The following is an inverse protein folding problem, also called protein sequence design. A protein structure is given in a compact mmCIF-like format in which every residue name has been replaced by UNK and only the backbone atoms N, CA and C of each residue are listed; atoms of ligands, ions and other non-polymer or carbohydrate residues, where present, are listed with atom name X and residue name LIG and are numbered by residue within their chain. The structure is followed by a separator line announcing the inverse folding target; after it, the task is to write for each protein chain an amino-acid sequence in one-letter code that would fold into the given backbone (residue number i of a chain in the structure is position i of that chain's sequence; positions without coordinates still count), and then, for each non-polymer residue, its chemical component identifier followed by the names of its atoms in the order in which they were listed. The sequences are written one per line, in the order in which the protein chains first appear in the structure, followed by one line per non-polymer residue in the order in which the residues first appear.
data_IF_181360420454
#
_entry.id   IF_181360420454
#
_cell.length_a   1.000
_cell.length_b   1.000
_cell.length_c   1.000
_cell.angle_alpha   90.00
_cell.angle_beta   90.00
_cell.angle_gamma   90.00
#
_symmetry.space_group_name_H-M   'P 1'
#
loop_
_entity.id
_entity.type
_entity.pdbx_description
1 polymer ?
#
# COMPACT_ATOMS: atom_id res chain seq x y z
N UNK A 1 -21.19 1.41 18.05
CA UNK A 1 -20.53 -0.14 18.83
C UNK A 1 -19.15 -0.44 18.15
N UNK A 2 -18.38 -0.42 19.16
CA UNK A 2 -16.87 -0.70 18.70
C UNK A 2 -16.98 -1.86 18.35
N UNK A 3 -16.14 -2.80 17.09
CA UNK A 3 -15.76 -4.28 16.44
C UNK A 3 -14.81 -4.64 16.94
N UNK A 4 -14.78 -5.98 17.95
CA UNK A 4 -13.83 -6.84 18.24
C UNK A 4 -14.05 -7.91 17.52
N UNK A 5 -12.90 -8.56 17.40
CA UNK A 5 -12.35 -9.79 17.11
C UNK A 5 -11.50 -10.42 17.45
N UNK A 6 -11.43 -12.11 17.98
CA UNK A 6 -10.04 -12.67 18.02
C UNK A 6 -9.26 -13.81 16.79
N UNK A 7 -10.55 -13.46 15.40
CA UNK A 7 -10.29 -13.86 14.31
C UNK A 7 -8.87 -12.99 13.55
N UNK A 8 -7.56 -13.54 13.14
CA UNK A 8 -6.54 -12.86 12.52
C UNK A 8 -6.82 -12.68 11.38
N UNK A 9 -7.35 -13.29 10.22
CA UNK A 9 -7.71 -13.18 9.31
C UNK A 9 -8.34 -11.78 9.31
N UNK A 10 -9.53 -11.84 10.15
CA UNK A 10 -10.53 -10.70 10.29
C UNK A 10 -9.60 -9.34 10.31
N UNK A 11 -8.84 -9.46 11.25
CA UNK A 11 -8.01 -8.44 11.65
C UNK A 11 -6.95 -8.01 10.27
N UNK A 12 -6.49 -8.93 10.13
CA UNK A 12 -5.54 -8.59 8.38
C UNK A 12 -6.51 -7.74 7.13
N UNK A 13 -7.90 -8.24 6.85
CA UNK A 13 -8.66 -7.68 6.22
C UNK A 13 -8.68 -6.45 6.72
N UNK A 14 -9.17 -6.17 7.84
CA UNK A 14 -8.96 -5.00 8.03
C UNK A 14 -8.24 -4.22 8.11
N UNK A 15 -6.88 -4.13 8.40
CA UNK A 15 -5.69 -3.12 8.19
C UNK A 15 -5.36 -3.40 6.53
N UNK A 16 -5.87 -4.24 5.67
CA UNK A 16 -5.76 -4.10 4.39
C UNK A 16 -6.95 -3.44 3.57
N UNK A 17 -7.98 -3.18 4.44
CA UNK A 17 -9.15 -2.24 3.88
C UNK A 17 -8.85 -0.53 4.43
N UNK A 18 -8.56 -0.48 5.55
CA UNK A 18 -8.04 0.77 6.22
C UNK A 18 -6.85 1.43 5.42
N UNK A 19 -5.83 0.43 4.78
CA UNK A 19 -4.30 1.11 4.18
C UNK A 19 -4.97 1.11 2.74
N UNK A 20 -5.77 0.00 2.15
CA UNK A 20 -6.42 0.95 0.75
C UNK A 20 -7.37 1.73 0.61
N UNK A 21 -8.32 1.63 1.37
CA UNK A 21 -9.15 2.84 1.66
C UNK A 21 -8.90 4.40 1.56
N UNK A 22 -8.93 4.53 0.40
CA UNK A 22 -8.80 6.18 0.31
C UNK A 22 -10.19 7.22 0.55
N UNK A 23 -10.09 7.77 1.31
CA UNK A 23 -10.75 8.71 1.99
C UNK A 23 -9.97 9.97 1.19
N UNK A 24 -10.67 10.31 0.23
CA UNK A 24 -10.54 11.38 -0.89
C UNK A 24 -11.11 12.71 0.23
N UNK A 25 -9.67 13.86 0.36
CA UNK A 25 -10.60 14.30 1.22
C UNK A 25 -11.39 15.72 0.53
N UNK A 26 -12.11 15.52 -0.88
CA UNK A 26 -12.84 15.93 -1.92
C UNK A 26 -13.73 15.13 -2.70
N UNK A 27 -13.52 13.64 -2.63
CA UNK A 27 -14.73 12.81 -3.36
C UNK A 27 -13.55 12.59 -4.80
N UNK A 28 -12.66 12.95 -4.81
CA UNK A 28 -11.53 13.20 -5.91
C UNK A 28 -11.08 11.56 -6.15
N UNK A 29 -11.52 11.02 -7.64
CA UNK A 29 -11.06 9.79 -8.36
C UNK A 29 -9.53 9.62 -7.51
N UNK A 30 -9.72 8.65 -6.98
CA UNK A 30 -8.25 7.97 -7.14
C UNK A 30 -7.65 7.45 -8.33
N UNK A 31 -6.08 7.99 -8.26
CA UNK A 31 -5.74 7.55 -9.90
C UNK A 31 -4.49 6.32 -9.55
N UNK A 32 -4.47 5.83 -8.78
CA UNK A 32 -3.87 4.63 -8.44
C UNK A 32 -3.44 4.56 -7.31
N UNK A 33 -3.71 2.93 -6.70
CA UNK A 33 -2.94 2.97 -5.19
C UNK A 33 -2.09 1.79 -5.41
N UNK A 34 -1.15 1.53 -4.61
CA UNK A 34 -0.36 0.44 -4.49
C UNK A 34 -0.52 0.34 -2.87
N UNK A 35 -0.41 -1.21 -2.52
CA UNK A 35 -0.52 -1.15 -0.80
C UNK A 35 0.76 -2.53 -0.78
N UNK A 36 1.35 -2.31 0.01
CA UNK A 36 2.22 -3.14 0.55
C UNK A 36 2.12 -3.92 2.17
N UNK A 37 2.17 -5.29 2.31
CA UNK A 37 2.33 -6.07 3.75
C UNK A 37 2.81 -7.20 3.95
N UNK A 38 3.68 -7.15 4.37
CA UNK A 38 4.83 -8.39 4.07
C UNK A 38 4.13 -9.73 5.41
N UNK A 39 4.52 -10.91 4.83
CA UNK A 39 4.05 -11.71 5.54
C UNK A 39 4.35 -12.19 7.35
N UNK A 40 5.44 -11.37 7.22
CA UNK A 40 5.61 -11.31 8.63
C UNK A 40 4.96 -10.51 9.54
N UNK A 41 4.31 -8.85 9.05
CA UNK A 41 3.19 -8.70 9.33
C UNK A 41 3.80 -7.68 10.64
N UNK A 42 5.17 -6.90 10.34
CA UNK A 42 5.69 -6.04 11.48
C UNK A 42 5.55 -4.77 10.65
N UNK A 43 4.72 -4.79 9.47
CA UNK A 43 4.37 -3.40 9.02
C UNK A 43 3.62 -3.52 8.08
N UNK A 44 3.18 -2.51 7.38
CA UNK A 44 2.21 -1.98 5.83
C UNK A 44 2.07 -0.53 5.58
N UNK A 45 2.19 -0.82 4.36
CA UNK A 45 1.72 0.93 3.97
C UNK A 45 1.17 0.84 2.77
N UNK A 46 0.64 2.11 2.41
CA UNK A 46 -0.18 2.46 0.93
C UNK A 46 0.55 3.50 0.53
N UNK A 47 0.49 3.42 -1.13
CA UNK A 47 0.58 4.98 -1.54
C UNK A 47 -0.46 5.38 -2.62
N UNK A 48 -1.05 6.06 -3.15
CA UNK A 48 -2.21 6.70 -3.37
C UNK A 48 -1.69 8.04 -3.95
N UNK A 49 -2.22 7.81 -5.51
CA UNK A 49 -2.29 9.31 -6.24
C UNK A 49 -3.35 9.84 -6.27
N UNK A 50 -3.79 11.23 -6.80
CA UNK A 50 -5.02 11.25 -7.38
C UNK A 50 -5.32 12.08 -8.56
N UNK A 51 -5.97 12.37 -9.27
CA UNK A 51 -5.86 13.13 -10.43
C UNK A 51 -5.83 14.16 -10.24
N UNK A 52 -7.06 15.29 -9.64
CA UNK A 52 -6.86 16.40 -9.21
C UNK A 52 -5.51 16.93 -8.76
N UNK A 53 -4.89 16.19 -8.17
CA UNK A 53 -3.77 17.09 -7.39
C UNK A 53 -2.76 15.72 -7.59
N UNK A 54 -2.00 15.06 -8.84
CA UNK A 54 -0.89 14.67 -9.64
C UNK A 54 0.37 14.95 -8.64
N UNK A 55 0.29 16.11 -7.87
CA UNK A 55 2.11 16.55 -7.45
C UNK A 55 1.88 16.05 -5.78
N UNK A 56 0.90 15.38 -5.64
CA UNK A 56 0.29 14.90 -4.35
C UNK A 56 0.70 13.56 -4.21
N UNK A 57 1.45 12.34 -3.24
CA UNK A 57 1.05 11.43 -2.75
C UNK A 57 0.72 11.05 -1.34
N UNK A 58 -0.71 10.31 -1.18
CA UNK A 58 -1.02 10.10 0.08
C UNK A 58 -0.29 8.60 0.44
N UNK A 59 0.16 8.68 1.82
CA UNK A 59 1.05 7.17 2.38
C UNK A 59 0.39 7.02 3.20
N UNK A 60 -0.26 5.72 3.51
CA UNK A 60 -0.54 5.13 4.65
C UNK A 60 0.38 4.02 5.29
N UNK A 61 0.73 4.42 6.58
CA UNK A 61 1.28 3.10 7.56
C UNK A 61 0.66 2.89 8.31
N UNK A 62 1.09 1.51 8.47
CA UNK A 62 0.56 0.19 9.93
C UNK A 62 1.63 0.27 11.06
N UNK A 63 1.15 0.85 11.84
CA UNK A 63 2.75 0.78 13.07
C UNK A 63 1.87 -0.91 13.98
N UNK A 64 2.35 -1.93 13.19
CA UNK A 64 1.80 -3.55 13.87
C UNK A 64 2.64 -3.56 14.86
N UNK A 65 3.16 -2.83 14.82
CA UNK A 65 4.40 -2.96 16.26
C UNK A 65 3.63 -2.91 17.68
N UNK A 66 2.84 -1.43 17.79
CA UNK A 66 1.87 -1.19 18.82
C UNK A 66 0.72 -1.44 19.17
N UNK A 67 0.22 -2.42 17.80
CA UNK A 67 -1.16 -2.61 17.44
C UNK A 67 -1.10 -4.35 18.17
N UNK A 68 0.59 -5.30 18.00
CA UNK A 68 0.79 -6.22 18.28
C UNK A 68 0.80 -6.35 19.97
N UNK A 69 1.44 -5.44 20.28
CA UNK A 69 1.35 -5.32 21.74
C UNK A 69 0.30 -4.75 22.28
N UNK A 70 -0.81 -3.93 21.79
CA UNK A 70 -1.74 -3.67 22.25
C UNK A 70 -2.67 -4.79 22.90
N UNK A 71 -2.49 -5.68 21.50
CA UNK A 71 -3.45 -7.09 21.51
C UNK A 71 -3.09 -7.74 21.47
N UNK A 72 -1.73 -7.85 22.57
CA UNK A 72 -0.85 -9.32 23.36
C UNK A 72 -2.01 -10.32 24.04
N UNK A 73 -3.08 -9.88 24.18
CA UNK A 73 -4.62 -10.74 24.57
C UNK A 73 -4.76 -11.75 23.70
N UNK A 74 -4.71 -11.71 22.37
CA UNK A 74 -5.84 -11.90 20.98
C UNK A 74 -6.74 -11.27 20.83
N UNK A 75 -7.14 -10.75 21.41
CA UNK A 75 -8.47 -9.81 20.98
C UNK A 75 -8.24 -8.28 20.61
N UNK A 76 -8.80 -7.80 18.98
CA UNK A 76 -8.54 -7.30 18.01
C UNK A 76 -9.58 -6.05 17.97
N UNK A 77 -9.50 -4.88 18.14
CA UNK A 77 -10.13 -3.73 17.85
C UNK A 77 -10.04 -3.27 16.26
N UNK A 78 -11.09 -3.48 15.80
CA UNK A 78 -10.85 -3.27 14.07
C UNK A 78 -11.12 -2.00 14.14
N UNK A 79 -11.64 -1.19 14.58
CA UNK A 79 -11.96 0.27 14.76
C UNK A 79 -10.66 0.95 14.89
N UNK A 80 -10.08 0.43 15.74
CA UNK A 80 -8.58 1.42 16.48
C UNK A 80 -7.51 0.57 15.85
N UNK A 81 -7.26 0.49 14.86
CA UNK A 81 -5.82 0.17 14.25
C UNK A 81 -4.83 1.43 13.80
N UNK A 82 -3.69 1.40 14.34
CA UNK A 82 -2.58 2.41 14.31
C UNK A 82 -2.27 2.33 12.95
N UNK A 83 -2.85 2.89 11.93
CA UNK A 83 -2.80 3.84 10.95
C UNK A 83 -2.32 4.86 11.21
N UNK A 84 -1.07 5.68 10.31
CA UNK A 84 -0.86 6.71 10.42
C UNK A 84 -1.20 7.34 8.88
N UNK A 85 -1.00 8.28 8.46
CA UNK A 85 -1.36 8.78 6.89
C UNK A 85 -0.38 10.67 7.01
N UNK A 86 -0.01 10.59 5.86
CA UNK A 86 1.50 12.00 5.12
C UNK A 86 0.71 11.64 4.00
N UNK A 87 0.90 13.17 3.34
CA UNK A 87 1.48 13.36 2.40
C UNK A 87 2.73 13.95 2.12
N UNK A 88 3.28 13.66 0.68
CA UNK A 88 4.24 13.70 0.25
C UNK A 88 3.91 15.14 -0.74
N UNK A 89 4.63 15.33 -1.09
CA UNK A 89 4.43 16.55 -2.34
C UNK A 89 5.81 16.42 -2.76
N UNK A 90 5.26 16.03 -4.27
CA UNK A 90 6.60 15.71 -5.04
C UNK A 90 7.02 16.82 -6.36
N UNK A 91 8.08 16.99 -6.57
CA UNK A 91 8.70 18.30 -6.98
C UNK A 91 7.90 18.02 -8.48
N UNK A 92 8.08 18.71 -9.84
CA UNK A 92 7.93 18.63 -10.69
C UNK A 92 8.84 17.63 -11.34
N UNK A 93 9.70 17.37 -11.28
CA UNK A 93 10.92 16.58 -12.04
C UNK A 93 10.31 14.91 -11.34
N UNK A 94 9.88 14.59 -10.03
CA UNK A 94 9.39 13.17 -9.72
C UNK A 94 7.76 13.39 -10.37
N UNK A 95 6.72 14.53 -10.46
CA UNK A 95 5.48 14.43 -11.05
C UNK A 95 5.74 13.50 -12.50
N UNK A 96 6.64 14.16 -13.55
CA UNK A 96 7.08 13.69 -14.63
C UNK A 96 7.45 12.73 -14.88
N UNK A 97 8.74 12.16 -13.81
CA UNK A 97 9.20 10.73 -13.66
C UNK A 97 7.85 9.67 -13.01
N UNK A 98 6.95 10.07 -12.51
CA UNK A 98 5.84 9.51 -12.52
C UNK A 98 4.90 9.38 -13.21
N UNK A 99 4.30 10.15 -13.97
CA UNK A 99 3.62 10.20 -14.83
C UNK A 99 4.57 9.52 -15.87
N UNK A 100 5.72 9.36 -16.22
CA UNK A 100 6.16 8.54 -17.22
C UNK A 100 5.85 7.01 -16.77
N UNK A 101 6.22 6.62 -15.83
CA UNK A 101 6.23 5.17 -15.19
C UNK A 101 4.61 4.95 -15.31
N UNK A 102 3.93 5.49 -14.93
CA UNK A 102 2.64 5.21 -15.23
C UNK A 102 2.05 5.40 -16.76
N UNK A 103 2.62 5.93 -17.29
CA UNK A 103 2.13 5.94 -19.11
C UNK A 103 3.29 4.02 -19.76
N UNK A 104 3.70 3.85 -18.77
CA UNK A 104 4.21 2.31 -19.71
C UNK A 104 3.26 1.67 -19.63
N UNK A 105 3.22 0.39 -20.07
CA UNK A 105 3.02 -1.17 -19.81
C UNK A 105 3.23 -1.43 -17.85
N UNK A 106 2.22 -1.99 -17.31
CA UNK A 106 2.13 -2.41 -16.36
C UNK A 106 1.75 -4.07 -16.03
N UNK A 107 2.98 -5.44 -16.17
CA UNK A 107 2.26 -6.46 -15.68
C UNK A 107 2.75 -7.49 -15.17
N UNK A 108 2.22 -7.63 -14.65
CA UNK A 108 2.83 -9.75 -13.67
C UNK A 108 3.57 -10.71 -14.93
N UNK A 109 5.00 -11.19 -14.84
CA UNK A 109 5.65 -11.73 -15.64
C UNK A 109 5.38 -13.44 -15.13
N UNK A 110 5.45 -14.09 -15.69
CA UNK A 110 5.08 -15.56 -15.07
C UNK A 110 6.65 -16.44 -13.87
N UNK A 111 6.26 -16.28 -13.06
CA UNK A 111 7.48 -16.44 -12.32
C UNK A 111 7.47 -18.07 -11.73
N UNK A 112 8.38 -18.99 -11.94
CA UNK A 112 8.56 -20.40 -11.95
C UNK A 112 8.94 -20.45 -10.68
N UNK A 113 8.60 -20.58 -9.49
CA UNK A 113 8.58 -21.24 -7.97
C UNK A 113 7.77 -20.82 -7.20
N UNK A 114 7.66 -21.38 -5.73
CA UNK A 114 6.67 -21.23 -4.99
C UNK A 114 7.52 -19.99 -3.85
N UNK A 115 6.89 -19.03 -3.72
CA UNK A 115 7.37 -17.85 -2.53
C UNK A 115 6.83 -18.30 -1.56
N UNK A 116 7.71 -18.77 -0.32
CA UNK A 116 8.03 -18.87 1.04
C UNK A 116 7.35 -17.80 2.00
N UNK A 117 8.29 -16.76 1.77
CA UNK A 117 8.51 -15.56 2.50
C UNK A 117 8.06 -14.15 1.91
N UNK A 118 6.78 -14.13 1.50
CA UNK A 118 6.68 -13.33 0.67
C UNK A 118 6.00 -11.91 0.41
N UNK A 119 5.43 -11.01 0.15
CA UNK A 119 4.53 -10.11 0.56
C UNK A 119 3.06 -10.30 0.29
N UNK A 120 2.60 -9.08 0.47
CA UNK A 120 0.87 -8.81 -0.53
C UNK A 120 1.52 -7.65 -0.60
N UNK A 121 1.20 -7.39 -2.16
CA UNK A 121 1.41 -6.76 -2.76
C UNK A 121 0.19 -6.76 -3.50
N UNK A 122 -0.05 -5.45 -3.72
CA UNK A 122 -1.09 -4.95 -4.46
C UNK A 122 -1.00 -3.78 -5.45
N UNK A 123 -1.11 -3.61 -6.50
CA UNK A 123 -1.05 -2.39 -7.41
C UNK A 123 -3.06 -2.60 -8.17
N UNK A 124 -3.35 -0.83 -7.83
CA UNK A 124 -4.72 -0.95 -8.58
C UNK A 124 -4.79 0.33 -9.13
N UNK A 125 -5.84 0.64 -10.22
CA UNK A 125 -5.87 2.27 -10.96
C UNK A 125 -8.01 1.40 -11.19
N UNK A 126 -8.31 2.58 -11.70
CA UNK A 126 -10.06 2.61 -12.12
C UNK A 126 -10.35 1.40 -12.76
N UNK A 127 -9.02 1.02 -13.59
CA UNK A 127 -9.52 -0.38 -14.71
C UNK A 127 -8.81 -1.54 -14.33
N UNK A 128 -7.71 -1.54 -13.51
CA UNK A 128 -6.95 -2.70 -13.38
C UNK A 128 -6.83 -2.96 -11.76
N UNK A 129 -6.64 -4.23 -11.48
CA UNK A 129 -5.86 -4.64 -10.40
C UNK A 129 -4.92 -5.18 -9.85
N UNK A 130 -3.66 -5.24 -9.45
CA UNK A 130 -2.63 -6.51 -9.96
C UNK A 130 -2.48 -6.94 -8.45
N UNK A 131 -2.32 -8.00 -7.95
CA UNK A 131 -1.81 -8.96 -7.08
C UNK A 131 -0.35 -9.55 -7.47
N UNK A 132 0.19 -9.54 -6.63
CA UNK A 132 1.70 -10.57 -6.58
C UNK A 132 2.00 -10.31 -5.14
N UNK A 133 3.09 -11.42 -5.33
CA UNK A 133 3.83 -11.95 -3.58
C UNK A 133 5.44 -12.17 -3.88
N UNK A 134 5.80 -11.46 -4.78
CA UNK A 134 7.39 -10.98 -5.10
C UNK A 134 7.51 -10.19 -6.35
N UNK A 135 8.53 -10.03 -6.21
CA UNK A 135 9.23 -8.47 -6.89
C UNK A 135 9.94 -9.47 -8.38
N UNK A 136 9.85 -10.82 -8.52
CA UNK A 136 10.28 -11.45 -9.61
C UNK A 136 9.20 -11.86 -10.48
N UNK A 137 7.86 -11.29 -9.84
CA UNK A 137 6.68 -11.44 -10.83
C UNK A 137 6.46 -10.22 -11.58
N UNK A 138 7.08 -9.13 -11.41
CA UNK A 138 7.26 -7.58 -11.82
C UNK A 138 7.90 -7.96 -13.31
N UNK A 139 7.31 -7.19 -14.27
CA UNK A 139 8.15 -6.60 -15.06
C UNK A 139 9.12 -5.36 -15.07
N UNK A 140 9.96 -5.19 -15.98
CA UNK A 140 10.78 -4.17 -15.69
C UNK A 140 10.17 -2.66 -15.33
N UNK A 141 9.14 -2.12 -15.94
CA UNK A 141 8.22 -0.95 -15.68
C UNK A 141 7.48 -1.01 -14.54
N UNK A 142 7.08 -1.87 -13.59
CA UNK A 142 6.53 -1.91 -12.73
C UNK A 142 7.78 -2.35 -11.66
N UNK A 143 8.61 -2.61 -11.90
CA UNK A 143 9.71 -2.83 -10.77
C UNK A 143 10.19 -1.52 -10.70
N UNK A 144 10.46 -0.80 -11.63
CA UNK A 144 10.46 0.83 -11.97
C UNK A 144 9.66 1.72 -10.95
N UNK A 145 8.26 1.71 -11.19
CA UNK A 145 7.37 2.82 -10.68
C UNK A 145 7.28 2.04 -9.04
N UNK A 146 6.92 0.55 -8.38
CA UNK A 146 7.42 0.12 -7.29
C UNK A 146 8.31 0.84 -6.61
N UNK A 147 9.84 0.63 -7.34
CA UNK A 147 10.93 1.48 -6.52
C UNK A 147 11.18 2.69 -6.16
N UNK A 148 10.10 3.50 -7.10
CA UNK A 148 9.89 4.62 -6.91
C UNK A 148 9.49 5.76 -5.70
N UNK A 149 8.40 4.55 -5.94
CA UNK A 149 6.82 4.60 -4.54
C UNK A 149 7.22 4.20 -3.34
N UNK A 150 8.49 2.98 -3.48
CA UNK A 150 9.00 2.67 -2.02
C UNK A 150 10.21 3.89 -1.04
N UNK A 151 10.51 4.21 -2.34
CA UNK A 151 11.51 5.55 -2.26
C UNK A 151 10.91 6.34 -1.39
N UNK A 152 9.80 6.63 -2.04
CA UNK A 152 9.05 7.89 -1.42
C UNK A 152 8.39 7.27 -0.12
N UNK A 153 7.90 6.38 0.36
CA UNK A 153 7.32 5.82 1.70
C UNK A 153 8.64 6.09 2.67
N UNK A 154 9.94 5.72 2.51
CA UNK A 154 10.98 5.36 3.32
C UNK A 154 11.38 7.22 3.71
N UNK A 155 11.09 8.02 3.25
CA UNK A 155 11.35 9.57 3.49
C UNK A 155 10.16 10.01 4.25
N UNK A 156 9.38 8.93 4.62
CA UNK A 156 8.29 9.83 5.59
C UNK A 156 8.76 8.47 6.56
N UNK A 157 9.35 7.60 6.79
CA UNK A 157 9.15 6.30 8.28
C UNK A 157 10.43 6.48 8.57
N UNK A 158 11.42 7.19 8.29
CA UNK A 158 12.80 7.25 9.06
C UNK A 158 12.21 8.54 9.59
#
# INVERSE_FOLDING_TARGET
MERFTNDRDEFFNQVKIELSTITSPKGISGRFTYLEIPYFMRYGFSVSGFEENASELLVKSWDAEYDWNRFKTGVFNLDRLAIHEHTIVLSQAEVNTLNVLLAKELCLVECKGITLDGYYCQYSTNAEKLNWNTNYELNGNMTALIDFLRGKVNEVLE
#
